data_IF_498980841430
#
_entry.id   IF_498980841430
#
_cell.length_a   1.000
_cell.length_b   1.000
_cell.length_c   1.000
_cell.angle_alpha   90.00
_cell.angle_beta   90.00
_cell.angle_gamma   90.00
#
_symmetry.space_group_name_H-M   'P 1'
#
loop_
_entity.id
_entity.type
_entity.pdbx_description
1 polymer ?
#
# COMPACT_ATOMS: atom_id res chain seq x y z
N UNK A 1 -2.02 -8.55 22.71
CA UNK A 1 -0.50 -8.89 22.01
C UNK A 1 -0.80 -8.77 20.75
N UNK A 2 -0.26 -8.26 19.78
CA UNK A 2 -0.42 -7.82 18.20
C UNK A 2 1.18 -7.35 18.01
N UNK A 3 1.37 -7.84 16.39
CA UNK A 3 2.19 -7.16 15.60
C UNK A 3 1.40 -6.00 14.62
N UNK A 4 1.99 -4.84 14.25
CA UNK A 4 1.26 -3.70 13.53
C UNK A 4 2.10 -3.90 12.34
N UNK A 5 1.57 -3.81 11.42
CA UNK A 5 2.25 -3.38 9.70
C UNK A 5 1.70 -2.52 9.82
N UNK A 6 2.84 -0.74 9.12
CA UNK A 6 2.20 0.67 8.66
C UNK A 6 2.74 0.71 7.56
N UNK A 7 1.71 1.16 6.34
CA UNK A 7 2.15 1.50 5.24
C UNK A 7 2.87 3.42 5.52
N UNK A 8 4.20 3.64 5.49
CA UNK A 8 4.83 5.06 5.80
C UNK A 8 4.04 5.81 4.37
N UNK A 9 3.82 5.75 3.30
CA UNK A 9 3.43 6.48 2.37
C UNK A 9 1.73 7.03 2.39
N UNK A 10 1.40 5.93 3.20
CA UNK A 10 -0.31 6.41 3.43
C UNK A 10 -0.26 7.89 4.79
N UNK A 11 0.96 7.21 5.54
CA UNK A 11 1.02 8.35 6.96
C UNK A 11 1.48 9.68 6.61
N UNK A 12 2.47 9.84 5.70
CA UNK A 12 3.20 10.97 5.03
C UNK A 12 1.99 11.82 4.68
N UNK A 13 1.02 11.30 4.03
CA UNK A 13 0.27 12.28 3.14
C UNK A 13 -0.85 12.61 4.32
N UNK A 14 -1.28 11.86 5.16
CA UNK A 14 -2.26 11.85 6.36
C UNK A 14 -1.98 13.20 7.86
N UNK A 15 -0.66 13.29 7.74
CA UNK A 15 0.28 14.03 8.37
C UNK A 15 0.25 15.65 7.82
N UNK A 16 0.06 15.49 6.28
CA UNK A 16 -0.17 16.95 5.85
C UNK A 16 -0.76 17.53 6.35
N UNK A 17 -0.64 19.11 6.94
CA UNK A 17 -1.16 20.18 7.52
C UNK A 17 -1.60 20.74 6.63
N UNK A 18 -3.10 20.66 7.27
CA UNK A 18 -4.38 21.82 6.85
C UNK A 18 -3.67 23.11 6.29
N UNK A 19 -4.57 24.09 5.57
CA UNK A 19 -3.93 25.51 5.45
C UNK A 19 -4.16 26.16 6.96
N UNK A 20 -4.96 25.83 8.05
CA UNK A 20 -5.14 26.76 8.97
C UNK A 20 -4.63 26.31 10.32
N UNK A 21 -4.01 24.56 10.00
CA UNK A 21 -2.77 23.76 10.66
C UNK A 21 -1.71 24.72 10.64
N UNK A 22 -1.22 25.33 9.70
CA UNK A 22 0.03 25.72 9.20
C UNK A 22 0.23 27.07 10.37
N UNK A 23 -0.37 28.08 10.76
CA UNK A 23 -0.56 28.97 11.65
C UNK A 23 -0.86 28.51 12.60
N UNK A 24 0.19 28.92 13.76
CA UNK A 24 -0.02 27.95 14.83
C UNK A 24 -0.91 28.98 15.98
N UNK A 25 -1.55 28.92 16.83
CA UNK A 25 -2.45 29.50 17.91
C UNK A 25 -2.05 30.78 18.38
N UNK A 26 -0.13 30.94 18.32
CA UNK A 26 0.59 31.97 18.64
C UNK A 26 1.31 32.64 17.87
N UNK A 27 0.42 32.00 16.41
CA UNK A 27 1.22 33.20 14.82
C UNK A 27 2.30 32.33 14.90
N UNK A 28 3.29 31.84 15.06
CA UNK A 28 4.31 31.67 14.62
C UNK A 28 3.99 30.05 13.32
N UNK A 29 5.02 29.79 12.48
CA UNK A 29 5.18 29.22 11.50
C UNK A 29 5.25 27.87 11.75
N UNK A 30 4.24 26.57 11.46
CA UNK A 30 4.60 24.93 11.68
C UNK A 30 5.70 24.76 11.09
N UNK A 31 6.20 23.68 11.59
CA UNK A 31 7.87 23.36 11.52
C UNK A 31 7.64 22.05 10.42
N UNK A 32 8.78 21.29 10.71
CA UNK A 32 9.66 20.00 10.34
C UNK A 32 9.25 19.62 11.66
N UNK A 33 9.94 20.12 12.73
CA UNK A 33 9.49 19.68 13.79
C UNK A 33 8.52 18.66 14.09
N UNK A 34 7.52 19.84 14.06
CA UNK A 34 5.43 19.28 14.34
C UNK A 34 5.18 18.70 13.52
N UNK A 35 5.92 18.63 12.11
CA UNK A 35 5.08 17.72 11.30
C UNK A 35 5.63 16.49 11.71
N UNK A 36 6.95 15.95 12.03
CA UNK A 36 7.37 14.69 12.45
C UNK A 36 6.78 14.33 14.54
N UNK A 37 6.50 14.73 14.58
CA UNK A 37 5.87 15.27 15.97
C UNK A 37 4.45 14.67 15.61
N UNK A 38 3.21 15.32 14.52
CA UNK A 38 2.04 14.87 14.26
C UNK A 38 2.48 13.38 14.13
N UNK A 39 3.36 12.99 13.43
CA UNK A 39 3.47 11.79 12.26
C UNK A 39 4.06 10.36 13.11
N UNK A 40 4.48 10.53 14.48
CA UNK A 40 5.05 9.63 15.35
C UNK A 40 3.48 9.60 16.65
N UNK A 41 2.79 10.88 16.60
CA UNK A 41 1.42 10.64 17.34
C UNK A 41 0.75 10.05 17.03
N UNK A 42 0.64 10.05 15.76
CA UNK A 42 -0.43 9.56 14.66
C UNK A 42 0.13 7.70 14.82
N UNK A 43 1.06 7.71 14.90
CA UNK A 43 1.44 6.10 14.76
C UNK A 43 0.98 5.35 16.03
N UNK A 44 1.49 5.89 17.18
CA UNK A 44 1.75 5.79 18.45
C UNK A 44 0.03 5.64 18.85
N UNK A 45 -0.77 6.70 18.21
CA UNK A 45 -2.17 6.63 18.70
C UNK A 45 -2.85 5.67 17.79
N UNK A 46 -2.40 5.09 16.81
CA UNK A 46 -2.73 4.10 16.00
C UNK A 46 -1.98 2.76 16.43
N UNK A 47 -1.16 2.56 17.13
CA UNK A 47 -0.36 1.30 17.48
C UNK A 47 -1.60 0.54 18.43
N UNK A 48 -1.87 1.37 19.08
CA UNK A 48 -3.17 1.04 20.61
C UNK A 48 -1.85 -0.16 21.44
N UNK A 49 -2.13 -0.97 21.83
CA UNK A 49 -0.69 -1.88 22.57
C UNK A 49 -0.60 -2.99 21.46
N UNK A 50 0.25 -2.82 20.50
CA UNK A 50 0.89 -3.31 19.68
C UNK A 50 1.92 -3.73 20.31
N UNK A 51 2.94 -4.41 20.35
CA UNK A 51 4.41 -4.62 21.16
C UNK A 51 5.49 -4.78 19.96
N UNK A 52 5.07 -4.82 18.59
CA UNK A 52 5.99 -4.75 17.30
C UNK A 52 5.10 -4.04 16.90
N UNK A 53 5.71 -2.35 16.19
CA UNK A 53 5.39 -1.82 14.61
C UNK A 53 6.34 -1.85 13.99
N UNK A 54 6.37 -2.20 12.74
CA UNK A 54 7.06 -2.63 11.21
C UNK A 54 6.71 -1.55 10.53
N UNK A 55 7.26 -0.22 10.63
CA UNK A 55 6.77 1.00 9.57
C UNK A 55 7.46 0.36 8.28
N UNK A 56 7.07 0.34 7.32
CA UNK A 56 7.23 -0.19 6.04
C UNK A 56 6.97 1.12 4.88
N UNK A 57 8.40 1.16 4.23
CA UNK A 57 8.23 2.01 3.31
C UNK A 57 8.65 1.64 1.92
N UNK A 58 8.20 2.16 0.48
CA UNK A 58 8.74 2.11 -0.77
C UNK A 58 10.35 2.48 -0.47
N UNK A 59 11.29 1.27 -1.32
CA UNK A 59 12.65 1.66 -1.47
C UNK A 59 12.45 2.60 -2.96
N UNK A 60 12.87 4.03 -2.98
CA UNK A 60 13.52 4.72 -3.54
C UNK A 60 15.05 4.65 -3.97
N UNK A 61 15.78 3.75 -4.01
CA UNK A 61 16.94 3.69 -4.14
C UNK A 61 17.35 3.09 -5.86
N UNK A 62 16.40 2.44 -6.36
CA UNK A 62 15.79 1.88 -7.58
C UNK A 62 16.36 3.20 -8.61
N UNK A 63 16.88 2.48 -9.90
CA UNK A 63 17.14 3.24 -11.15
C UNK A 63 15.93 3.14 -11.68
N UNK A 64 15.04 2.52 -11.86
CA UNK A 64 13.47 2.41 -12.53
C UNK A 64 12.56 1.99 -11.37
N UNK A 65 11.74 2.60 -10.53
CA UNK A 65 10.34 1.58 -10.14
C UNK A 65 9.40 1.79 -10.95
N UNK A 66 8.56 1.15 -10.37
CA UNK A 66 7.07 1.13 -11.16
C UNK A 66 6.23 2.44 -10.93
N UNK A 67 6.43 3.09 -10.26
CA UNK A 67 6.30 4.24 -9.79
C UNK A 67 6.60 5.82 -10.63
N UNK A 68 7.80 5.17 -11.34
CA UNK A 68 8.63 6.25 -12.39
C UNK A 68 7.45 6.36 -13.26
N UNK A 69 6.84 5.72 -14.15
CA UNK A 69 6.28 5.71 -15.33
C UNK A 69 4.92 6.27 -15.07
N UNK A 70 4.39 6.22 -13.77
CA UNK A 70 3.27 7.18 -13.01
C UNK A 70 3.78 8.47 -12.82
N UNK A 71 4.85 8.68 -12.10
CA UNK A 71 5.25 10.06 -12.13
C UNK A 71 5.93 10.97 -13.47
N UNK A 72 6.32 9.99 -14.31
CA UNK A 72 6.49 10.52 -15.68
C UNK A 72 5.32 11.56 -16.54
N UNK A 73 4.10 10.66 -16.31
CA UNK A 73 2.49 10.73 -16.84
C UNK A 73 2.20 12.23 -16.10
N UNK A 74 2.63 12.39 -14.50
CA UNK A 74 2.30 13.40 -13.98
C UNK A 74 3.56 14.27 -13.87
N UNK A 75 4.89 14.67 -14.29
CA UNK A 75 6.10 15.46 -14.42
C UNK A 75 5.94 15.86 -15.77
N UNK A 76 5.13 15.68 -16.77
CA UNK A 76 5.02 16.27 -18.56
C UNK A 76 4.40 18.13 -17.97
N UNK A 77 4.58 18.08 -16.68
CA UNK A 77 4.36 19.81 -16.68
C UNK A 77 5.20 20.35 -15.70
N UNK A 78 6.11 20.03 -14.55
CA UNK A 78 6.71 19.74 -13.76
C UNK A 78 8.30 20.54 -14.38
N UNK A 79 9.03 21.46 -14.03
CA UNK A 79 10.15 22.09 -13.80
C UNK A 79 11.18 20.91 -13.50
N UNK A 80 12.63 21.04 -13.65
CA UNK A 80 13.75 20.72 -12.41
C UNK A 80 13.04 20.87 -10.87
N UNK A 81 12.94 20.00 -10.19
CA UNK A 81 12.71 19.91 -8.68
C UNK A 81 13.81 19.71 -7.68
N UNK A 82 14.60 21.23 -7.37
CA UNK A 82 15.50 21.29 -6.05
C UNK A 82 15.62 20.26 -5.33
N UNK A 83 16.45 19.92 -4.59
CA UNK A 83 16.94 18.82 -3.34
C UNK A 83 16.55 19.88 -2.07
N UNK A 84 15.77 19.62 -1.25
CA UNK A 84 15.68 20.43 -0.40
C UNK A 84 15.77 19.36 0.95
N UNK A 85 16.79 20.66 1.45
CA UNK A 85 17.50 19.69 3.12
C UNK A 85 16.47 20.29 3.95
N UNK A 86 15.57 19.03 4.33
CA UNK A 86 14.93 19.41 5.85
C UNK A 86 15.30 19.55 7.08
N UNK A 87 14.84 20.77 7.87
CA UNK A 87 15.78 21.06 9.06
C UNK A 87 14.48 21.37 9.84
N UNK A 88 14.81 20.47 11.54
CA UNK A 88 13.80 20.85 12.12
C UNK A 88 12.93 22.15 12.48
N UNK A 89 13.95 22.79 12.89
CA UNK A 89 13.40 24.41 12.90
C UNK A 89 12.89 24.76 11.68
N UNK A 90 13.24 24.58 10.77
CA UNK A 90 12.45 25.39 9.23
C UNK A 90 10.94 25.58 9.30
N UNK A 91 10.54 26.13 8.72
CA UNK A 91 9.16 26.39 8.39
C UNK A 91 8.80 25.07 7.62
N UNK A 92 7.69 24.86 7.73
CA UNK A 92 6.76 23.31 6.67
C UNK A 92 6.88 24.25 5.14
N UNK A 93 6.53 23.52 4.52
CA UNK A 93 6.22 23.86 2.92
C UNK A 93 4.97 24.12 3.25
N UNK A 94 4.38 24.67 2.15
CA UNK A 94 2.78 24.61 1.49
C UNK A 94 2.08 23.55 0.98
N UNK A 95 1.45 23.54 0.80
CA UNK A 95 0.68 21.94 -0.05
C UNK A 95 1.15 22.01 -1.50
N UNK A 96 1.25 23.01 -1.77
CA UNK A 96 1.96 22.74 -3.31
C UNK A 96 3.48 22.78 -2.60
N UNK A 97 4.00 23.48 -2.30
CA UNK A 97 5.59 23.10 -1.54
C UNK A 97 5.56 21.54 -1.33
N UNK A 98 5.06 20.58 -0.52
CA UNK A 98 4.95 19.55 -0.10
C UNK A 98 4.81 18.70 -1.74
N UNK A 99 3.84 18.65 -2.32
CA UNK A 99 3.47 17.92 -3.70
C UNK A 99 4.43 18.22 -4.18
N UNK A 100 5.05 19.13 -5.05
CA UNK A 100 6.47 19.38 -5.32
C UNK A 100 7.58 18.67 -4.97
N UNK A 101 7.92 18.60 -3.56
CA UNK A 101 8.66 18.24 -3.02
C UNK A 101 8.58 16.91 -3.28
N UNK A 102 7.41 16.18 -3.20
CA UNK A 102 7.13 14.66 -2.88
C UNK A 102 7.62 14.07 -4.48
N UNK A 103 7.32 15.32 -5.66
CA UNK A 103 7.34 14.95 -7.32
C UNK A 103 9.39 14.44 -7.25
N UNK A 104 10.11 14.57 -6.27
CA UNK A 104 11.61 14.41 -6.02
C UNK A 104 11.69 13.16 -5.21
N UNK A 105 12.25 12.12 -6.03
CA UNK A 105 12.90 10.41 -5.24
C UNK A 105 13.54 10.74 -4.40
N UNK A 106 14.90 11.59 -4.53
CA UNK A 106 16.04 12.21 -3.60
C UNK A 106 15.15 13.18 -2.56
N UNK A 107 13.89 13.99 -2.82
CA UNK A 107 13.89 14.06 -1.53
C UNK A 107 12.84 14.13 -0.71
N UNK A 108 11.96 12.11 -1.33
CA UNK A 108 11.38 11.91 -0.72
C UNK A 108 12.43 10.74 0.50
N UNK A 109 13.33 10.46 -0.01
CA UNK A 109 14.70 9.90 0.43
C UNK A 109 15.13 10.77 1.53
N UNK A 110 15.43 11.90 1.73
CA UNK A 110 15.83 12.97 2.28
C UNK A 110 14.18 13.03 3.67
N UNK A 111 13.56 12.42 3.46
CA UNK A 111 12.32 12.96 4.13
C UNK A 111 11.98 11.99 4.90
N UNK A 112 12.39 10.02 4.57
CA UNK A 112 12.73 9.54 5.09
C UNK A 112 13.96 8.94 6.06
N UNK A 113 14.43 9.36 5.93
CA UNK A 113 15.97 9.89 6.51
C UNK A 113 15.54 10.22 7.68
N UNK A 114 14.91 11.76 7.54
CA UNK A 114 14.48 12.65 8.94
C UNK A 114 13.46 12.07 9.23
N UNK A 115 12.56 11.44 8.81
CA UNK A 115 11.32 10.06 9.91
C UNK A 115 12.28 9.10 10.42
N UNK A 116 12.99 8.28 10.21
CA UNK A 116 13.81 7.36 10.70
C UNK A 116 14.71 7.90 11.93
N UNK A 117 15.50 9.06 11.50
CA UNK A 117 16.25 9.66 12.80
C UNK A 117 15.31 9.94 14.01
N UNK A 118 14.17 10.29 13.62
CA UNK A 118 12.95 10.68 14.18
C UNK A 118 12.42 10.04 15.21
N UNK A 119 12.17 8.96 14.32
CA UNK A 119 11.75 7.38 15.15
C UNK A 119 12.96 6.37 15.75
N UNK A 120 14.08 6.94 15.73
CA UNK A 120 14.99 6.15 16.28
C UNK A 120 15.09 6.63 17.68
N UNK A 121 15.20 8.10 17.76
CA UNK A 121 14.96 8.71 19.19
C UNK A 121 13.83 8.29 19.61
N UNK A 122 12.38 8.05 19.48
CA UNK A 122 11.01 7.99 19.74
C UNK A 122 11.23 6.66 20.42
N UNK A 123 12.08 5.36 19.85
CA UNK A 123 11.85 4.27 19.90
C UNK A 123 12.04 3.74 21.56
N UNK A 124 13.45 4.94 21.71
CA UNK A 124 13.89 5.03 23.12
C UNK A 124 12.74 5.25 24.69
N UNK A 125 12.07 5.73 23.80
CA UNK A 125 10.94 6.15 24.93
C UNK A 125 9.72 5.39 25.13
N UNK A 126 9.36 4.61 24.23
CA UNK A 126 7.88 3.87 24.19
C UNK A 126 8.45 2.00 24.47
N UNK A 127 7.42 1.33 24.82
CA UNK A 127 7.85 0.13 25.02
C UNK A 127 7.77 -1.00 24.06
N UNK A 128 6.41 -0.31 23.01
CA UNK A 128 6.98 -1.68 21.92
C UNK A 128 8.06 -1.10 20.76
N UNK A 129 8.11 -2.60 20.06
CA UNK A 129 9.37 -2.12 19.71
C UNK A 129 9.27 -1.59 17.98
N UNK A 130 10.32 -0.64 17.97
CA UNK A 130 10.07 -0.30 16.42
C UNK A 130 10.97 -0.62 15.72
N UNK A 131 10.13 -1.69 14.29
CA UNK A 131 11.25 -1.86 13.12
C UNK A 131 11.37 -0.61 12.26
N UNK A 132 12.32 -0.40 11.24
CA UNK A 132 11.49 0.40 10.36
C UNK A 132 12.28 -0.24 8.88
N UNK A 133 11.43 -0.86 7.90
CA UNK A 133 11.90 -1.42 6.69
C UNK A 133 11.57 -0.19 5.38
N UNK A 134 12.85 0.04 4.78
CA UNK A 134 13.43 0.17 3.48
C UNK A 134 13.56 -0.43 2.61
N UNK A 135 13.48 -1.22 1.67
CA UNK A 135 13.80 -1.96 0.03
C UNK A 135 14.59 -3.21 1.28
N UNK A 136 15.84 -3.77 0.90
CA UNK A 136 16.80 -4.34 1.12
C UNK A 136 16.91 -3.73 2.84
N UNK A 137 16.71 -2.40 3.19
CA UNK A 137 17.36 -1.89 4.13
C UNK A 137 16.36 -2.19 5.83
N UNK A 138 16.33 -2.73 6.33
CA UNK A 138 15.62 -3.13 7.37
C UNK A 138 16.20 -3.00 8.97
N UNK A 139 16.17 -1.93 9.84
CA UNK A 139 16.76 -1.67 10.43
C UNK A 139 15.72 -1.82 12.23
N UNK A 140 15.93 -2.70 13.31
CA UNK A 140 15.40 -2.37 14.50
C UNK A 140 15.95 -1.28 15.21
N UNK A 141 15.08 -0.20 15.32
CA UNK A 141 15.04 1.06 15.61
C UNK A 141 15.14 0.78 17.42
N UNK A 142 14.71 0.55 17.95
CA UNK A 142 14.84 -0.06 19.17
C UNK A 142 16.08 -0.79 19.85
N UNK A 143 16.50 -1.68 19.42
CA UNK A 143 17.45 -2.58 19.46
C UNK A 143 19.26 -1.78 18.52
N UNK A 144 18.71 -1.18 17.97
CA UNK A 144 19.63 -0.18 16.86
C UNK A 144 20.22 -1.44 15.74
N UNK A 145 20.22 -2.53 15.81
CA UNK A 145 20.24 -3.55 15.14
C UNK A 145 19.74 -3.79 13.32
N UNK A 146 20.40 -3.89 12.16
CA UNK A 146 19.55 -4.14 10.80
C UNK A 146 19.39 -5.89 10.99
N UNK A 147 18.16 -5.82 10.21
CA UNK A 147 17.47 -7.01 10.28
C UNK A 147 17.74 -7.39 8.79
N UNK A 148 17.80 -8.73 8.60
CA UNK A 148 17.43 -9.61 7.28
C UNK A 148 15.96 -9.91 6.90
N UNK A 149 15.58 -10.05 7.93
CA UNK A 149 14.35 -11.17 7.71
C UNK A 149 13.13 -9.95 7.32
N UNK A 150 13.32 -8.83 7.28
CA UNK A 150 12.30 -7.71 6.67
C UNK A 150 12.84 -6.98 5.65
N UNK A 151 14.28 -7.49 4.69
CA UNK A 151 14.52 -6.77 3.71
C UNK A 151 13.93 -7.59 2.54
N UNK A 152 13.35 -6.68 1.49
CA UNK A 152 12.89 -6.80 0.18
C UNK A 152 13.77 -6.15 -0.76
N UNK A 153 14.49 -6.73 -1.47
CA UNK A 153 14.67 -5.76 -2.88
C UNK A 153 13.65 -5.45 -4.14
N UNK A 154 13.82 -4.05 -4.24
CA UNK A 154 12.61 -3.78 -5.61
C UNK A 154 11.22 -3.87 -5.05
N UNK A 155 10.89 -3.88 -3.87
CA UNK A 155 8.86 -4.18 -3.65
C UNK A 155 8.90 -3.17 -3.56
N UNK A 156 7.53 -3.07 -3.60
CA UNK A 156 6.47 -1.63 -3.18
C UNK A 156 6.05 -1.53 -1.97
N UNK A 157 5.70 -0.92 -1.14
CA UNK A 157 5.70 -0.83 0.23
C UNK A 157 4.38 -1.80 0.38
N UNK A 158 3.15 -2.34 0.02
CA UNK A 158 2.45 -3.31 -0.33
C UNK A 158 3.01 -5.21 -0.33
N UNK A 159 3.87 -5.09 -1.29
CA UNK A 159 4.81 -5.76 -1.38
C UNK A 159 5.03 -6.65 -0.17
N UNK A 160 5.98 -5.14 0.55
CA UNK A 160 6.65 -5.69 1.68
C UNK A 160 5.87 -5.84 2.88
N UNK A 161 5.00 -5.75 3.00
CA UNK A 161 3.95 -5.70 4.08
C UNK A 161 3.51 -7.13 4.17
N UNK A 162 3.13 -7.67 2.95
CA UNK A 162 2.66 -8.98 2.81
C UNK A 162 3.86 -10.27 2.94
N UNK A 163 4.79 -10.24 2.25
CA UNK A 163 6.31 -10.51 3.09
C UNK A 163 6.71 -10.40 3.67
N UNK A 164 6.39 -9.21 4.59
CA UNK A 164 6.63 -9.13 6.08
C UNK A 164 5.45 -10.22 7.29
N UNK A 165 4.39 -10.20 6.95
CA UNK A 165 3.33 -11.28 6.96
C UNK A 165 4.00 -12.36 6.98
N UNK A 166 4.03 -13.39 5.71
CA UNK A 166 4.14 -14.00 5.55
C UNK A 166 5.73 -14.65 6.48
N UNK A 167 6.88 -14.09 6.48
CA UNK A 167 8.01 -14.55 7.08
C UNK A 167 7.58 -14.55 8.63
N UNK A 168 6.47 -13.58 9.36
CA UNK A 168 5.91 -13.97 10.55
C UNK A 168 5.54 -15.19 11.01
N UNK A 169 4.95 -15.37 9.68
CA UNK A 169 4.01 -17.03 9.65
C UNK A 169 5.07 -18.06 9.98
N UNK A 170 5.67 -17.92 8.71
CA UNK A 170 6.82 -18.96 8.75
C UNK A 170 8.18 -19.02 10.06
N UNK A 171 8.13 -18.08 10.83
CA UNK A 171 9.18 -18.01 12.17
C UNK A 171 7.84 -18.33 13.10
N UNK A 172 6.74 -18.93 12.94
CA UNK A 172 5.89 -19.43 13.91
C UNK A 172 5.19 -18.76 14.72
N UNK A 173 4.98 -17.20 14.84
CA UNK A 173 4.23 -16.02 15.37
C UNK A 173 2.77 -16.36 14.74
N UNK A 174 2.19 -16.97 15.48
CA UNK A 174 0.19 -17.23 15.65
C UNK A 174 -0.61 -15.84 16.15
N UNK A 175 0.16 -15.21 17.06
CA UNK A 175 -0.65 -13.82 16.89
C UNK A 175 -1.06 -13.13 16.45
N UNK A 176 -2.26 -12.25 16.08
CA UNK A 176 -2.70 -11.13 15.48
C UNK A 176 -1.93 -10.39 14.78
N UNK A 177 -1.81 -10.28 13.22
CA UNK A 177 -1.45 -9.49 12.73
C UNK A 177 -1.75 -8.10 12.25
N UNK A 178 -1.92 -6.65 12.13
CA UNK A 178 -2.80 -5.76 12.10
C UNK A 178 -1.84 -5.14 10.53
N UNK A 179 -2.72 -4.77 9.26
CA UNK A 179 -2.03 -4.17 8.55
C UNK A 179 -2.35 -2.81 8.67
N UNK A 180 -2.13 -1.79 8.58
CA UNK A 180 -2.41 -0.28 8.52
C UNK A 180 -2.11 0.40 7.37
N UNK A 181 -3.13 -0.21 6.27
CA UNK A 181 -2.87 0.79 4.82
C UNK A 181 -4.65 1.15 4.19
N UNK A 182 -4.23 2.14 3.68
CA UNK A 182 -5.42 2.68 3.24
C UNK A 182 -5.53 2.21 1.74
N UNK A 183 -4.40 1.61 0.77
CA UNK A 183 -4.80 1.78 -0.68
C UNK A 183 -5.55 -0.07 -0.74
N UNK A 184 -6.14 0.21 -2.12
CA UNK A 184 -7.02 -0.78 -2.68
C UNK A 184 -6.45 -2.21 -2.57
N UNK A 185 -5.03 -1.91 -2.88
CA UNK A 185 -4.45 -3.19 -3.19
C UNK A 185 -4.10 -4.03 -1.89
N UNK A 186 -3.86 -3.10 -1.01
CA UNK A 186 -3.76 -4.02 0.21
C UNK A 186 -5.19 -4.27 0.82
N UNK A 187 -5.93 -4.16 0.26
CA UNK A 187 -7.34 -4.56 1.04
C UNK A 187 -7.63 -6.17 -0.28
N UNK A 188 -7.44 -6.32 -1.21
CA UNK A 188 -7.35 -7.05 -2.10
C UNK A 188 -6.42 -8.26 -1.52
N UNK A 189 -5.07 -8.03 -1.31
CA UNK A 189 -3.78 -8.61 -1.15
C UNK A 189 -4.43 -9.02 0.36
N UNK A 190 -4.82 -8.49 1.27
CA UNK A 190 -5.15 -8.90 2.18
C UNK A 190 -6.49 -10.01 2.48
N UNK A 191 -7.15 -9.73 1.63
CA UNK A 191 -8.16 -10.71 1.44
C UNK A 191 -8.08 -12.37 1.13
N UNK A 192 -6.97 -11.93 -0.09
CA UNK A 192 -6.02 -13.32 -0.54
C UNK A 192 -5.30 -13.91 0.61
N UNK A 193 -4.12 -13.51 1.16
CA UNK A 193 -3.43 -14.03 2.07
C UNK A 193 -4.29 -14.78 3.32
N UNK A 194 -5.26 -14.31 3.81
CA UNK A 194 -5.34 -14.28 5.01
C UNK A 194 -6.37 -15.95 4.78
N UNK A 195 -6.63 -16.37 3.88
CA UNK A 195 -7.05 -17.53 3.42
C UNK A 195 -6.03 -18.83 2.90
N UNK A 196 -4.68 -18.22 2.50
CA UNK A 196 -3.79 -19.10 2.26
C UNK A 196 -2.50 -18.98 3.12
N UNK A 197 -2.53 -18.36 4.32
CA UNK A 197 -1.39 -18.58 5.11
C UNK A 197 -2.41 -18.77 6.85
N UNK A 198 -1.84 -19.37 7.82
CA UNK A 198 -2.21 -19.63 8.88
C UNK A 198 -2.46 -18.40 9.93
N UNK A 199 -3.81 -17.93 10.66
CA UNK A 199 -3.12 -17.20 12.26
C UNK A 199 -4.01 -15.68 11.53
N UNK A 200 -4.31 -15.15 12.37
CA UNK A 200 -4.96 -14.00 12.02
C UNK A 200 -4.76 -12.63 11.62
N UNK A 201 -5.26 -12.73 10.41
CA UNK A 201 -4.62 -11.48 9.90
C UNK A 201 -5.82 -10.26 10.00
N UNK A 202 -5.83 -8.80 10.17
CA UNK A 202 -6.55 -7.73 10.12
C UNK A 202 -6.10 -6.47 9.39
N UNK A 203 -6.97 -5.92 8.85
CA UNK A 203 -6.35 -4.66 8.19
C UNK A 203 -7.32 -3.19 8.82
N UNK A 204 -6.91 -2.32 8.82
CA UNK A 204 -7.40 -1.06 9.54
C UNK A 204 -8.03 0.03 8.46
N UNK A 205 -9.05 0.08 9.05
CA UNK A 205 -10.56 0.88 7.87
C UNK A 205 -10.66 1.66 8.58
N UNK A 206 -10.21 3.43 8.62
CA UNK A 206 -10.95 4.39 9.75
C UNK A 206 -10.11 3.98 10.80
N UNK A 207 -11.24 4.13 11.86
CA UNK A 207 -11.18 3.93 12.98
C UNK A 207 -11.55 1.88 13.49
N UNK A 208 -11.56 1.36 13.02
CA UNK A 208 -11.83 -0.14 12.79
C UNK A 208 -10.78 -0.93 12.77
N UNK A 209 -10.47 -2.04 13.02
CA UNK A 209 -9.97 -3.34 12.76
C UNK A 209 -11.33 -4.02 12.00
N UNK A 210 -10.63 -4.60 10.85
CA UNK A 210 -11.88 -5.91 10.28
C UNK A 210 -10.53 -6.88 10.28
N UNK A 211 -11.15 -8.30 10.50
CA UNK A 211 -10.91 -9.68 10.21
C UNK A 211 -10.46 -9.89 8.57
N UNK A 212 -9.82 -10.05 8.07
CA UNK A 212 -9.50 -10.58 6.46
C UNK A 212 -10.08 -11.41 6.15
N UNK A 213 -10.18 -12.37 6.70
CA UNK A 213 -11.06 -13.70 6.36
C UNK A 213 -12.27 -13.32 6.03
N UNK A 214 -13.15 -12.39 7.05
CA UNK A 214 -14.49 -12.02 6.77
C UNK A 214 -14.45 -10.70 5.83
N UNK A 215 -13.87 -10.07 5.16
CA UNK A 215 -13.91 -9.52 3.53
C UNK A 215 -14.89 -10.19 2.62
N UNK A 216 -14.18 -11.38 2.31
CA UNK A 216 -14.64 -12.22 1.06
C UNK A 216 -15.07 -13.59 1.05
N UNK A 217 -15.64 -14.31 0.41
CA UNK A 217 -15.57 -15.88 0.74
C UNK A 217 -14.67 -16.15 0.31
N UNK A 218 -14.31 -17.19 0.46
CA UNK A 218 -13.30 -18.33 -0.02
C UNK A 218 -13.22 -18.58 -1.47
N UNK A 219 -14.36 -18.37 -1.78
CA UNK A 219 -14.50 -18.66 -3.43
C UNK A 219 -13.75 -17.51 -3.92
N UNK A 220 -14.36 -16.18 -3.27
CA UNK A 220 -14.00 -15.23 -4.13
C UNK A 220 -12.61 -14.61 -4.16
N UNK A 221 -11.94 -15.05 -2.64
CA UNK A 221 -10.73 -15.03 -2.47
C UNK A 221 -9.39 -15.66 -3.53
N UNK A 222 -10.23 -16.65 -3.76
CA UNK A 222 -9.11 -17.75 -4.85
C UNK A 222 -9.31 -16.64 -6.33
N UNK A 223 -9.89 -15.85 -6.56
CA UNK A 223 -9.74 -15.15 -7.63
C UNK A 223 -10.19 -13.27 -7.47
N UNK A 224 -9.98 -12.91 -6.32
CA UNK A 224 -9.83 -11.23 -6.18
C UNK A 224 -8.94 -10.80 -6.52
N UNK A 225 -7.73 -11.15 -7.13
CA UNK A 225 -6.49 -10.45 -7.20
C UNK A 225 -6.52 -10.42 -9.02
N UNK A 226 -7.09 -12.06 -9.60
CA UNK A 226 -6.77 -11.71 -10.78
C UNK A 226 -8.02 -10.73 -11.44
N UNK A 227 -9.20 -10.76 -10.88
CA UNK A 227 -10.14 -9.85 -10.79
C UNK A 227 -10.02 -8.66 -10.84
N UNK A 228 -8.93 -7.72 -9.47
CA UNK A 228 -8.55 -6.95 -9.64
C UNK A 228 -7.40 -5.93 -10.55
N UNK A 229 -6.29 -6.91 -11.10
CA UNK A 229 -6.01 -7.03 -12.21
C UNK A 229 -6.59 -6.66 -13.40
N UNK A 230 -7.89 -7.41 -13.69
CA UNK A 230 -8.59 -6.88 -14.98
C UNK A 230 -9.47 -5.55 -15.21
N UNK A 231 -9.49 -5.58 -13.40
CA UNK A 231 -10.43 -4.35 -13.43
C UNK A 231 -9.47 -3.02 -13.70
N UNK A 232 -8.00 -3.25 -13.78
CA UNK A 232 -7.44 -2.08 -14.25
C UNK A 232 -6.39 -1.52 -13.21
N UNK A 233 -6.06 -2.14 -12.03
CA UNK A 233 -5.16 -2.00 -10.78
C UNK A 233 -5.19 -0.71 -10.04
N UNK A 234 -6.03 0.51 -10.62
CA UNK A 234 -5.80 1.58 -9.84
C UNK A 234 -7.27 2.49 -9.65
N UNK A 235 -6.68 3.60 -8.72
CA UNK A 235 -7.92 4.92 -8.17
C UNK A 235 -9.19 4.58 -8.02
N UNK A 236 -10.44 3.55 -8.93
CA UNK A 236 -11.55 3.35 -8.30
C UNK A 236 -12.14 2.16 -8.09
N UNK A 237 -10.96 1.20 -7.63
CA UNK A 237 -11.34 0.41 -7.07
C UNK A 237 -11.87 -0.38 -6.05
N UNK A 238 -13.36 -0.64 -5.97
CA UNK A 238 -14.55 -0.42 -5.45
C UNK A 238 -14.66 -1.56 -4.49
N UNK A 239 -13.82 -1.70 -3.55
CA UNK A 239 -14.18 -2.74 -2.33
C UNK A 239 -15.51 -2.98 -1.32
N UNK A 240 -15.67 -1.18 -1.56
CA UNK A 240 -16.71 -1.20 -0.32
C UNK A 240 -17.89 -0.19 -0.74
N UNK A 241 -18.13 0.11 -2.65
CA UNK A 241 -19.37 0.26 -3.16
C UNK A 241 -19.53 1.86 -4.03
N UNK A 242 -18.38 2.32 -4.33
CA UNK A 242 -18.59 3.08 -5.35
C UNK A 242 -17.76 2.86 -6.48
N UNK A 243 -17.95 1.97 -7.75
CA UNK A 243 -16.76 1.70 -8.94
C UNK A 243 -17.41 0.60 -9.35
N UNK A 244 -17.80 -0.05 -10.66
CA UNK A 244 -17.78 -1.57 -10.78
C UNK A 244 -17.99 -2.40 -10.01
N UNK A 245 -18.95 -2.55 -9.21
CA UNK A 245 -19.81 -3.12 -8.37
C UNK A 245 -20.60 -4.39 -9.03
N UNK A 246 -20.98 -3.77 -10.53
CA UNK A 246 -22.02 -4.57 -10.92
C UNK A 246 -20.89 -5.96 -11.67
N UNK A 247 -19.42 -5.64 -11.90
CA UNK A 247 -18.61 -6.88 -11.85
C UNK A 247 -18.52 -7.44 -10.98
N UNK A 248 -18.53 -6.79 -9.87
CA UNK A 248 -17.92 -8.12 -8.65
C UNK A 248 -19.39 -8.62 -8.29
N UNK A 249 -20.33 -8.35 -8.63
CA UNK A 249 -21.70 -9.03 -8.13
C UNK A 249 -22.17 -9.87 -8.82
N UNK A 250 -21.68 -9.85 -10.46
CA UNK A 250 -21.46 -10.98 -11.35
C UNK A 250 -20.43 -11.97 -10.83
N UNK A 251 -19.64 -11.64 -10.67
CA UNK A 251 -18.25 -12.83 -10.23
C UNK A 251 -18.80 -13.35 -9.10
N UNK A 252 -19.37 -12.66 -7.73
CA UNK A 252 -19.52 -13.31 -7.34
C UNK A 252 -20.91 -14.23 -6.95
N UNK A 253 -21.68 -13.91 -8.06
CA UNK A 253 -23.46 -14.53 -8.36
C UNK A 253 -22.43 -15.95 -9.22
N UNK A 254 -21.67 -16.22 -9.80
CA UNK A 254 -21.33 -17.30 -10.64
C UNK A 254 -19.90 -17.96 -10.65
N UNK A 255 -20.56 -19.48 -9.77
CA UNK A 255 -19.15 -20.24 -9.38
C UNK A 255 -18.14 -20.31 -11.03
N UNK A 256 -18.74 -20.34 -12.35
CA UNK A 256 -18.10 -20.58 -13.30
C UNK A 256 -16.88 -19.78 -13.44
N UNK A 257 -17.72 -18.29 -13.76
CA UNK A 257 -16.33 -16.99 -13.55
C UNK A 257 -15.29 -17.17 -12.46
N UNK A 258 -15.66 -17.51 -11.24
CA UNK A 258 -15.18 -17.62 -10.15
C UNK A 258 -13.68 -18.63 -10.24
N UNK A 259 -14.15 -19.83 -10.93
CA UNK A 259 -13.19 -20.98 -11.39
C UNK A 259 -12.14 -20.05 -12.09
N UNK A 260 -12.76 -20.15 -13.47
CA UNK A 260 -12.17 -19.16 -14.92
C UNK A 260 -11.18 -18.42 -14.23
N UNK A 261 -11.79 -17.58 -13.29
CA UNK A 261 -10.64 -16.44 -12.75
C UNK A 261 -9.36 -16.97 -11.69
N UNK A 262 -9.78 -18.05 -11.06
CA UNK A 262 -9.18 -18.66 -10.01
C UNK A 262 -7.51 -19.74 -10.86
N UNK A 263 -7.83 -19.97 -11.91
CA UNK A 263 -7.19 -20.34 -13.03
C UNK A 263 -6.32 -19.55 -13.62
N UNK A 264 -6.59 -18.07 -13.83
CA UNK A 264 -5.26 -17.36 -14.53
C UNK A 264 -4.12 -16.71 -13.34
N UNK A 265 -3.05 -17.22 -14.15
CA UNK A 265 -1.92 -16.86 -13.93
C UNK A 265 -1.11 -18.19 -13.02
N UNK A 266 -1.87 -18.79 -13.32
CA UNK A 266 -1.11 -20.88 -12.65
C UNK A 266 -0.12 -21.46 -13.67
N UNK A 267 0.12 -20.35 -15.26
CA UNK A 267 1.18 -20.77 -16.10
C UNK A 267 1.36 -19.74 -16.76
N UNK A 268 2.23 -19.66 -17.01
CA UNK A 268 2.62 -18.93 -18.10
C UNK A 268 2.75 -18.84 -19.70
N UNK A 269 2.10 -20.23 -19.90
CA UNK A 269 1.98 -20.35 -21.03
C UNK A 269 -0.10 -20.99 -20.87
N UNK A 270 -0.67 -20.02 -21.32
CA UNK A 270 -2.35 -20.04 -21.08
C UNK A 270 -2.76 -20.96 -22.33
N UNK A 271 -3.27 -22.07 -22.14
CA UNK A 271 -4.08 -22.60 -23.26
C UNK A 271 -4.78 -21.79 -23.99
N UNK A 272 -5.48 -22.13 -24.93
CA UNK A 272 -6.34 -21.45 -25.78
C UNK A 272 -7.21 -20.83 -25.58
N UNK A 273 -7.80 -21.98 -24.86
CA UNK A 273 -9.24 -22.50 -24.78
C UNK A 273 -9.27 -20.98 -23.31
N UNK A 274 -8.50 -20.96 -22.81
CA UNK A 274 -8.13 -20.37 -21.45
C UNK A 274 -8.10 -18.89 -21.69
N UNK A 275 -7.44 -18.56 -22.78
CA UNK A 275 -7.67 -17.36 -23.51
C UNK A 275 -8.96 -17.05 -24.13
N UNK A 276 -9.78 -17.83 -25.16
CA UNK A 276 -10.58 -17.32 -24.71
C UNK A 276 -12.14 -17.28 -23.90
N UNK A 277 -11.62 -18.41 -23.06
CA UNK A 277 -12.35 -17.73 -22.00
C UNK A 277 -12.19 -16.61 -20.94
N UNK A 278 -11.29 -16.01 -21.19
CA UNK A 278 -10.62 -14.79 -20.86
C UNK A 278 -10.94 -13.40 -21.35
N UNK A 279 -10.69 -13.43 -22.75
CA UNK A 279 -11.33 -12.84 -23.73
C UNK A 279 -12.89 -12.79 -23.54
N UNK A 280 -14.05 -13.61 -23.78
CA UNK A 280 -15.21 -13.61 -23.47
C UNK A 280 -15.53 -12.61 -21.96
N UNK A 281 -14.71 -13.17 -21.13
CA UNK A 281 -15.13 -12.68 -19.73
C UNK A 281 -14.86 -11.42 -19.81
N UNK A 282 -13.51 -10.77 -20.33
CA UNK A 282 -13.17 -9.65 -20.36
C UNK A 282 -14.45 -8.66 -20.87
N UNK A 283 -14.56 -8.87 -22.10
CA UNK A 283 -15.58 -8.89 -23.28
C UNK A 283 -17.25 -8.44 -22.86
N UNK A 284 -17.41 -9.25 -22.02
CA UNK A 284 -18.90 -9.26 -21.88
C UNK A 284 -19.33 -8.89 -20.37
N UNK A 285 -18.20 -9.54 -19.71
CA UNK A 285 -18.44 -9.13 -17.98
C UNK A 285 -18.15 -7.79 -17.71
N UNK A 286 -16.60 -7.26 -17.78
CA UNK A 286 -15.91 -6.38 -17.69
C UNK A 286 -16.72 -5.46 -18.49
N UNK A 287 -16.32 -4.98 -19.63
CA UNK A 287 -16.90 -4.36 -20.72
C UNK A 287 -18.56 -4.05 -20.77
N UNK A 288 -19.01 -5.27 -20.96
CA UNK A 288 -20.51 -5.20 -21.35
C UNK A 288 -20.91 -5.36 -22.86
N UNK A 289 -20.02 -5.54 -23.69
CA UNK A 289 -19.85 -5.49 -25.39
C UNK A 289 -20.04 -6.74 -25.75
N UNK A 290 -21.27 -7.18 -25.57
CA UNK A 290 -21.84 -8.29 -25.90
C UNK A 290 -21.91 -8.19 -28.08
N UNK A 291 -21.27 -7.11 -28.73
CA UNK A 291 -21.31 -7.13 -30.44
C UNK A 291 -20.45 -7.53 -30.58
N UNK A 292 -19.37 -7.33 -30.14
CA UNK A 292 -17.64 -7.19 -30.70
C UNK A 292 -17.53 -9.09 -30.43
N UNK A 293 -17.31 -10.13 -31.61
CA UNK A 293 -16.51 -11.09 -31.51
C UNK A 293 -15.50 -11.68 -31.44
N UNK A 294 -14.41 -10.95 -31.81
CA UNK A 294 -13.19 -11.13 -32.05
C UNK A 294 -11.94 -9.98 -31.01
N UNK A 295 -10.76 -10.52 -30.33
CA UNK A 295 -9.97 -9.08 -29.80
C UNK A 295 -9.35 -8.68 -31.42
N UNK A 296 -9.56 -8.64 -32.26
CA UNK A 296 -9.38 -7.40 -33.60
C UNK A 296 -10.52 -6.67 -33.74
N UNK A 297 -11.43 -7.19 -33.97
CA UNK A 297 -13.01 -6.27 -33.54
C UNK A 297 -13.07 -5.01 -32.14
N UNK A 298 -12.46 -6.06 -31.42
CA UNK A 298 -12.37 -5.28 -29.81
C UNK A 298 -11.44 -3.77 -29.76
N UNK A 299 -10.27 -4.05 -30.42
CA UNK A 299 -9.04 -3.15 -30.65
C UNK A 299 -9.07 -2.54 -31.67
N UNK A 300 -10.17 -2.70 -32.79
CA UNK A 300 -9.77 -1.47 -34.00
C UNK A 300 -10.86 -0.47 -34.07
N UNK A 301 -10.75 -0.27 -32.69
CA UNK A 301 -11.27 1.35 -32.50
C UNK A 301 -9.94 1.92 -31.81
N UNK A 302 -8.82 2.28 -32.23
CA UNK A 302 -8.66 3.88 -31.70
C UNK A 302 -8.46 4.56 -32.92
#
# INVERSE_FOLDING_TARGET
>A
TYIMLIDMGMIWRMVIPSAEDRQMQDGTPYKWLDYVHKLSSIILARQGNADIIICVNDSYDAAYSSKDDERDLWVQGYAYVPNIYMKLVDPFLSARGINTLLCSINNKRLLQNLICRYLTDLATSVSAEIIYSVGSKCTNLSAQQSMQNYSFDKAEAETVLFSAYAVLRESGYTGPVVIDATDTDAYVAAAFFSKQLPGMLCIKRKQKTITCSDLVTDEMASCIVQLHCMEGCNAKSNFYGKGKKLVYDQVLNSPLIQRQLSRYGDSLDLDEEVVEDLFEFIRHVIYGDHKRKTMAEACSKK
#
